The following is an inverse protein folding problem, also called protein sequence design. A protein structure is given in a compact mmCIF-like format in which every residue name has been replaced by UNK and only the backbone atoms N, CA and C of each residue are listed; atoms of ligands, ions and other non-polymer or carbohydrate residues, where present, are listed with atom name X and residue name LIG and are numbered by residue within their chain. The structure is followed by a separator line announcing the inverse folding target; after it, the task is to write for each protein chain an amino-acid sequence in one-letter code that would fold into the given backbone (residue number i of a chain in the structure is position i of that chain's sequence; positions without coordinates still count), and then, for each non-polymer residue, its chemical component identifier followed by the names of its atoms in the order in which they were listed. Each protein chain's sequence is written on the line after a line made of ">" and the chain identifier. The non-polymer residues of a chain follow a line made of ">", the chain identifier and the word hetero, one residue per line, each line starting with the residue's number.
data_IF_006117694244
#
_entry.id   IF_006117694244
#
_cell.length_a   1.000
_cell.length_b   1.000
_cell.length_c   1.000
_cell.angle_alpha   90.00
_cell.angle_beta   90.00
_cell.angle_gamma   90.00
#
_symmetry.space_group_name_H-M   'P 1'
#
loop_
_entity.id
_entity.type
_entity.pdbx_description
1 polymer ?
#
# COMPACT_ATOMS: atom_id res chain seq x y z
N UNK A 1 2.45 -12.10 -9.64
CA UNK A 1 1.96 -10.73 -8.45
C UNK A 1 3.23 -10.38 -8.28
N UNK A 2 3.98 -9.93 -9.22
CA UNK A 2 4.86 -8.54 -9.25
C UNK A 2 4.39 -7.40 -9.34
N UNK A 3 3.22 -7.40 -10.18
CA UNK A 3 2.12 -6.34 -10.27
C UNK A 3 1.65 -5.40 -9.40
N UNK A 4 2.16 -5.58 -7.96
CA UNK A 4 1.67 -5.13 -6.87
C UNK A 4 2.60 -4.20 -6.11
N UNK A 5 3.85 -4.82 -5.86
CA UNK A 5 5.08 -4.28 -5.64
C UNK A 5 5.11 -2.93 -5.16
N UNK A 6 4.64 -1.99 -6.40
CA UNK A 6 5.48 -0.47 -7.01
C UNK A 6 4.64 0.19 -6.73
N UNK A 7 3.57 0.73 -6.33
CA UNK A 7 2.65 1.79 -5.95
C UNK A 7 2.78 2.48 -4.30
N UNK A 8 4.08 2.01 -3.49
CA UNK A 8 3.99 2.21 -1.92
C UNK A 8 5.83 2.49 -1.52
N UNK A 9 6.43 2.09 -2.27
CA UNK A 9 8.14 1.71 -2.17
C UNK A 9 8.69 2.99 -2.34
N UNK A 10 8.14 3.95 -2.77
CA UNK A 10 9.04 5.23 -3.47
C UNK A 10 9.32 6.39 -2.87
N UNK A 11 8.25 6.01 -1.66
CA UNK A 11 8.58 7.98 -0.98
C UNK A 11 9.54 8.11 0.27
N UNK A 12 9.69 7.31 1.08
CA UNK A 12 9.67 7.18 2.04
C UNK A 12 11.58 7.00 2.68
N UNK A 13 12.33 8.23 2.22
CA UNK A 13 13.91 8.03 2.88
C UNK A 13 13.94 9.77 3.25
N UNK A 14 14.50 9.84 4.10
CA UNK A 14 15.49 11.40 4.93
C UNK A 14 14.58 12.24 5.40
N UNK A 15 13.96 12.18 6.60
CA UNK A 15 14.76 12.90 7.31
C UNK A 15 15.19 12.80 8.52
N UNK A 16 16.44 12.71 8.59
CA UNK A 16 17.39 12.72 10.02
C UNK A 16 17.14 13.65 10.63
N UNK A 17 16.51 14.21 12.58
CA UNK A 17 16.74 14.98 13.45
C UNK A 17 15.87 16.14 12.95
N UNK A 18 14.88 16.11 14.10
CA UNK A 18 13.79 16.59 14.58
C UNK A 18 13.28 16.20 16.01
N UNK A 19 12.90 17.19 16.89
CA UNK A 19 12.55 16.68 18.14
C UNK A 19 10.88 16.65 18.15
N UNK A 20 10.27 15.74 18.52
CA UNK A 20 9.48 14.97 18.80
C UNK A 20 7.99 16.31 19.22
N UNK A 21 7.62 17.06 18.29
CA UNK A 21 7.05 18.33 18.77
C UNK A 21 5.42 17.51 19.12
N UNK A 22 4.72 18.08 19.95
CA UNK A 22 3.42 17.74 20.75
C UNK A 22 2.02 18.18 20.18
N UNK A 23 2.42 19.26 18.94
CA UNK A 23 1.21 19.23 18.28
C UNK A 23 1.94 19.91 16.62
N UNK A 24 2.07 18.83 15.25
CA UNK A 24 2.58 18.61 14.07
C UNK A 24 1.34 18.39 13.24
N UNK A 25 1.10 19.29 12.30
CA UNK A 25 0.09 19.20 11.28
C UNK A 25 0.34 18.31 10.42
N UNK A 26 -0.66 17.64 9.80
CA UNK A 26 -0.38 16.40 8.77
C UNK A 26 0.24 16.61 7.88
N UNK A 27 0.84 18.01 7.03
CA UNK A 27 1.67 18.39 6.31
C UNK A 27 3.26 17.92 6.57
N UNK A 28 3.82 17.93 7.91
CA UNK A 28 4.83 17.95 8.44
C UNK A 28 5.20 16.58 8.79
N UNK A 29 4.34 15.44 9.27
CA UNK A 29 4.70 14.51 9.49
C UNK A 29 5.67 13.45 8.57
N UNK A 30 6.51 13.22 9.52
CA UNK A 30 8.01 12.34 8.80
C UNK A 30 7.33 10.75 9.16
N UNK A 31 8.27 10.24 8.49
CA UNK A 31 8.44 8.91 8.68
C UNK A 31 8.67 7.93 10.20
N UNK A 32 9.28 8.86 10.29
CA UNK A 32 10.00 8.61 11.90
C UNK A 32 8.63 9.07 12.65
N UNK A 33 7.78 9.48 12.60
CA UNK A 33 6.54 10.06 13.51
C UNK A 33 5.74 9.35 13.62
N UNK A 34 5.85 8.31 12.31
CA UNK A 34 4.99 7.32 12.45
C UNK A 34 4.77 6.30 13.32
N UNK A 35 3.88 6.08 14.20
CA UNK A 35 3.65 5.42 15.37
C UNK A 35 3.24 3.64 14.97
N UNK A 36 2.27 3.74 14.27
CA UNK A 36 1.44 2.19 13.61
C UNK A 36 1.06 2.85 12.59
N UNK A 37 1.68 1.42 12.13
CA UNK A 37 0.93 1.05 10.95
C UNK A 37 -0.36 -0.09 10.29
N UNK A 38 -0.76 0.18 9.30
CA UNK A 38 -2.30 -0.70 9.33
C UNK A 38 -2.68 -0.48 8.25
N UNK A 39 -3.36 -1.86 7.45
CA UNK A 39 -3.62 -2.39 6.25
C UNK A 39 -4.77 -2.82 6.25
N UNK A 40 -6.19 -2.29 4.96
CA UNK A 40 -7.25 -2.89 4.91
C UNK A 40 -7.28 -3.28 3.52
N UNK A 41 -8.26 -4.12 2.64
CA UNK A 41 -8.29 -4.44 1.55
C UNK A 41 -9.03 -6.02 1.22
N UNK A 42 -8.04 -6.97 0.32
CA UNK A 42 -8.74 -8.24 -0.05
C UNK A 42 -6.91 -9.09 -0.02
N UNK A 43 -7.41 -9.68 -0.92
CA UNK A 43 -6.67 -10.63 -1.48
C UNK A 43 -4.98 -10.21 -1.58
N UNK A 44 -5.23 -9.19 -2.24
CA UNK A 44 -3.90 -8.54 -2.82
C UNK A 44 -2.92 -7.73 -1.61
N UNK A 45 -3.87 -7.11 -0.25
CA UNK A 45 -3.52 -6.93 0.92
C UNK A 45 -2.88 -7.87 1.80
N UNK A 46 -3.86 -8.97 1.42
CA UNK A 46 -3.53 -10.36 2.34
C UNK A 46 -1.92 -11.13 1.76
N UNK A 47 -1.26 -10.47 0.70
CA UNK A 47 -0.61 -11.30 -0.26
C UNK A 47 -0.54 -12.85 -0.30
N UNK A 48 -2.07 -12.98 -0.40
CA UNK A 48 -2.33 -14.46 -0.95
C UNK A 48 -1.59 -14.81 -1.81
N UNK A 49 -0.50 -16.31 -1.36
CA UNK A 49 -0.25 -17.42 -2.19
C UNK A 49 1.25 -16.43 -2.73
N UNK A 50 1.85 -15.08 -2.05
CA UNK A 50 2.74 -14.63 -2.32
C UNK A 50 3.86 -15.64 -2.32
N UNK A 51 4.35 -16.39 -1.90
CA UNK A 51 5.17 -17.50 -1.54
C UNK A 51 5.19 -18.65 -1.66
N UNK A 52 4.01 -18.91 -2.59
CA UNK A 52 3.50 -20.17 -2.89
C UNK A 52 4.52 -20.81 -3.82
N UNK A 53 5.33 -22.21 -3.69
CA UNK A 53 5.89 -22.79 -4.79
C UNK A 53 5.26 -24.16 -5.61
N UNK A 54 3.66 -24.41 -4.73
CA UNK A 54 2.60 -25.48 -5.60
C UNK A 54 1.42 -25.04 -4.69
N UNK A 55 0.34 -25.46 -5.48
CA UNK A 55 -0.69 -25.42 -5.27
C UNK A 55 -1.32 -25.27 -4.10
N UNK A 56 -0.65 -26.19 -2.98
CA UNK A 56 -1.05 -26.42 -1.56
C UNK A 56 -0.72 -24.82 -0.83
N UNK A 57 0.24 -24.31 -1.18
CA UNK A 57 0.79 -22.37 -0.85
C UNK A 57 -0.35 -21.46 -1.42
N UNK A 58 -1.49 -21.99 -1.99
CA UNK A 58 -2.39 -20.99 -2.31
C UNK A 58 -2.88 -20.39 -1.35
N UNK A 59 -3.89 -20.93 -0.12
CA UNK A 59 -4.60 -20.75 0.69
C UNK A 59 -3.83 -20.03 1.56
N UNK A 60 -2.31 -20.11 1.37
CA UNK A 60 -1.64 -19.35 2.63
C UNK A 60 -1.63 -17.81 2.58
N UNK A 61 -2.22 -17.08 3.62
CA UNK A 61 -2.18 -15.68 3.31
C UNK A 61 -0.72 -14.99 4.08
N UNK A 62 0.20 -14.86 2.67
CA UNK A 62 1.43 -14.41 3.50
C UNK A 62 1.79 -13.06 3.55
N UNK A 63 1.02 -12.88 5.09
CA UNK A 63 0.96 -11.12 5.13
C UNK A 63 2.00 -10.34 5.51
N UNK A 64 3.08 -11.48 6.39
CA UNK A 64 4.56 -10.79 7.01
C UNK A 64 5.32 -10.39 5.58
N UNK A 65 4.69 -11.02 4.48
CA UNK A 65 5.26 -9.87 3.25
C UNK A 65 4.94 -8.51 2.45
N UNK A 66 3.66 -9.03 3.13
CA UNK A 66 2.79 -8.00 1.85
C UNK A 66 3.75 -6.63 2.00
N UNK A 67 3.54 -6.07 0.91
CA UNK A 67 3.82 -5.01 0.13
C UNK A 67 3.68 -3.44 1.01
N UNK A 68 2.24 -3.68 2.03
CA UNK A 68 1.92 -2.31 2.77
C UNK A 68 2.55 -2.82 4.08
N UNK A 69 2.48 -3.84 4.10
CA UNK A 69 2.71 -4.09 6.43
C UNK A 69 3.32 -4.86 6.68
N UNK A 70 4.22 -6.22 5.49
CA UNK A 70 4.58 -7.28 5.84
C UNK A 70 5.88 -6.41 6.69
N UNK A 71 6.08 -7.30 7.78
CA UNK A 71 7.07 -7.16 8.97
C UNK A 71 7.98 -8.51 9.21
N UNK A 72 8.01 -8.76 8.05
CA UNK A 72 9.33 -9.90 7.88
C UNK A 72 10.45 -9.67 7.88
N UNK A 73 11.22 -9.80 8.55
CA UNK A 73 13.07 -9.87 8.56
C UNK A 73 13.10 -8.03 8.78
N UNK A 74 13.58 -7.66 7.82
CA UNK A 74 14.46 -5.80 7.42
C UNK A 74 14.09 -5.77 5.74
N UNK A 75 14.18 -4.75 5.89
CA UNK A 75 14.36 -3.92 4.45
C UNK A 75 15.09 -4.80 3.51
N UNK A 76 16.22 -5.04 3.96
CA UNK A 76 17.52 -6.11 3.07
C UNK A 76 16.60 -7.60 2.77
N UNK A 77 15.72 -8.18 3.67
CA UNK A 77 15.16 -9.37 3.52
C UNK A 77 14.36 -9.39 2.80
N UNK A 78 12.81 -8.20 3.01
CA UNK A 78 11.61 -8.20 2.46
C UNK A 78 11.27 -6.82 2.03
N UNK A 79 11.23 -6.03 1.18
CA UNK A 79 10.59 -4.59 0.82
C UNK A 79 9.28 -4.35 1.02
N UNK A 80 8.99 -3.72 2.44
CA UNK A 80 7.77 -3.82 2.31
C UNK A 80 7.58 -2.22 3.51
N UNK A 81 6.18 -1.52 3.10
CA UNK A 81 6.31 -0.14 3.61
C UNK A 81 6.16 0.00 5.29
N UNK A 82 6.02 -1.05 5.72
CA UNK A 82 6.25 -1.47 7.67
C UNK A 82 7.89 -1.65 7.53
N UNK A 83 8.56 -2.51 6.96
CA UNK A 83 10.45 -2.79 6.81
C UNK A 83 10.87 -1.38 6.44
N UNK A 84 10.31 -0.54 5.76
CA UNK A 84 11.09 0.85 5.53
C UNK A 84 10.69 1.94 6.33
N UNK A 85 9.51 2.06 7.38
CA UNK A 85 9.57 2.71 8.37
C UNK A 85 10.27 2.17 9.34
N UNK A 86 9.92 0.87 9.56
CA UNK A 86 11.10 0.51 10.89
C UNK A 86 12.98 0.86 10.72
N UNK A 87 13.26 1.89 9.54
CA UNK A 87 14.14 2.14 9.75
C UNK A 87 14.71 3.47 10.33
N UNK A 88 13.19 4.47 10.34
CA UNK A 88 13.14 5.61 10.64
C UNK A 88 12.25 5.40 12.50
N UNK A 89 11.86 4.68 12.40
CA UNK A 89 10.90 4.00 13.76
C UNK A 89 11.29 2.73 13.91
N UNK A 90 11.96 1.89 14.40
CA UNK A 90 11.87 1.06 15.09
C UNK A 90 11.30 0.18 15.93
N UNK A 91 10.40 1.42 16.73
CA UNK A 91 9.11 0.57 17.51
C UNK A 91 7.77 0.31 16.92
N UNK A 92 7.93 1.11 15.63
CA UNK A 92 6.40 0.99 14.89
C UNK A 92 5.42 -0.02 14.92
N UNK A 93 4.27 -0.13 15.71
CA UNK A 93 3.54 -1.17 16.06
C UNK A 93 2.29 -1.34 14.62
N UNK A 94 2.30 -2.67 14.70
CA UNK A 94 1.02 -3.13 13.50
C UNK A 94 1.76 -3.76 12.38
N UNK A 95 3.04 -3.93 12.26
CA UNK A 95 3.48 -4.92 10.97
C UNK A 95 3.27 -6.02 11.16
N UNK A 96 2.83 -6.69 9.90
CA UNK A 96 2.86 -8.54 10.20
C UNK A 96 3.69 -8.85 10.35
N UNK A 97 3.85 -10.24 11.51
CA UNK A 97 5.19 -10.67 11.77
C UNK A 97 5.20 -12.20 11.27
N UNK A 98 3.71 -12.69 10.71
CA UNK A 98 3.43 -14.16 10.01
C UNK A 98 2.36 -14.18 9.15
N UNK A 99 2.30 -15.55 8.87
CA UNK A 99 1.31 -16.07 7.55
C UNK A 99 0.27 -16.40 8.28
N UNK A 100 -0.74 -16.06 7.82
CA UNK A 100 -2.18 -16.66 8.39
C UNK A 100 -2.72 -17.82 7.24
N UNK A 101 -4.20 -18.64 7.30
CA UNK A 101 -4.65 -19.70 6.56
C UNK A 101 -5.67 -18.93 6.55
N UNK A 102 -5.77 -18.46 4.77
CA UNK A 102 -7.42 -18.20 4.81
C UNK A 102 -8.33 -19.05 4.72
N UNK A 103 -9.37 -18.58 5.24
CA UNK A 103 -11.39 -18.91 5.95
C UNK A 103 -10.68 -19.46 7.25
N UNK A 104 -9.33 -19.06 7.90
CA UNK A 104 -9.25 -19.25 8.99
C UNK A 104 -9.27 -18.23 10.17
N UNK A 105 -9.63 -17.93 11.62
CA UNK A 105 -9.43 -16.93 12.35
C UNK A 105 -8.25 -16.50 12.72
N UNK A 106 -7.47 -15.63 12.38
CA UNK A 106 -6.23 -15.00 13.16
C UNK A 106 -6.29 -14.51 14.12
N UNK A 107 -5.33 -14.47 15.38
CA UNK A 107 -5.31 -13.91 16.47
C UNK A 107 -5.16 -12.47 15.98
N UNK A 108 -4.61 -10.94 16.33
CA UNK A 108 -3.86 -9.62 16.06
C UNK A 108 -2.41 -9.95 15.85
N UNK A 109 -2.06 -11.35 16.93
CA UNK A 109 -0.71 -11.21 17.08
C UNK A 109 0.42 -11.96 15.93
N UNK A 110 -0.69 -12.84 15.04
CA UNK A 110 -0.38 -12.85 13.70
C UNK A 110 -0.30 -12.09 12.37
N UNK A 111 -1.78 -11.91 12.56
CA UNK A 111 -2.15 -10.46 11.71
C UNK A 111 -1.48 -9.38 11.37
N UNK A 112 -0.83 -8.96 12.47
CA UNK A 112 -0.59 -7.48 13.24
C UNK A 112 -1.83 -6.71 12.68
N UNK A 113 -1.80 -5.13 12.50
CA UNK A 113 -3.00 -4.06 11.89
C UNK A 113 -3.15 -4.69 10.07
N UNK A 114 -2.79 -5.65 9.92
CA UNK A 114 -3.30 -6.05 8.14
C UNK A 114 -4.47 -6.66 8.73
N UNK A 115 -5.45 -5.97 8.05
CA UNK A 115 -6.78 -6.70 8.82
C UNK A 115 -7.57 -6.54 7.34
N UNK A 116 -7.47 -6.67 6.56
CA UNK A 116 -7.43 -7.46 4.81
C UNK A 116 -8.28 -8.76 5.13
N UNK A 117 -8.89 -9.13 4.35
CA UNK A 117 -9.67 -10.29 4.18
C UNK A 117 -9.88 -10.62 2.71
N UNK A 118 -9.07 -11.91 1.99
CA UNK A 118 -9.16 -12.36 1.08
C UNK A 118 -10.67 -12.49 0.23
N UNK A 119 -11.05 -12.36 -0.50
CA UNK A 119 -11.99 -11.97 -1.55
C UNK A 119 -12.76 -11.00 -1.20
N UNK A 120 -12.79 -10.34 -0.19
CA UNK A 120 -13.59 -9.20 -0.01
C UNK A 120 -13.74 -8.05 -1.07
N UNK A 121 -15.11 -7.48 -1.85
CA UNK A 121 -15.60 -6.63 -2.11
C UNK A 121 -15.24 -5.46 -1.56
N UNK A 122 -15.53 -4.07 -2.50
CA UNK A 122 -15.71 -2.29 -1.35
C UNK A 122 -16.72 -2.66 -1.08
N UNK A 123 -18.11 -3.12 -0.78
CA UNK A 123 -19.00 -3.41 -0.07
C UNK A 123 -18.55 -3.83 1.46
N UNK A 124 -17.44 -4.69 1.75
CA UNK A 124 -16.65 -5.40 2.97
C UNK A 124 -15.86 -4.23 3.68
N UNK A 125 -15.58 -3.12 2.73
CA UNK A 125 -15.17 -2.01 3.40
C UNK A 125 -15.20 -1.44 4.54
N UNK A 126 -16.46 -1.02 4.59
CA UNK A 126 -17.02 -0.21 6.15
C UNK A 126 -16.72 -1.07 7.42
N UNK A 127 -16.98 -2.52 6.91
CA UNK A 127 -16.83 -3.58 8.27
C UNK A 127 -15.65 -3.25 8.99
N UNK A 128 -14.31 -3.64 7.87
CA UNK A 128 -13.18 -3.48 7.96
C UNK A 128 -12.80 -2.62 8.84
N UNK A 129 -12.89 -1.55 8.28
CA UNK A 129 -12.83 0.25 8.87
C UNK A 129 -13.53 0.48 10.21
N UNK A 130 -14.47 -0.31 10.96
CA UNK A 130 -15.30 -0.45 11.91
C UNK A 130 -14.35 -0.89 12.64
N UNK A 131 -13.56 -2.61 12.26
CA UNK A 131 -13.13 -3.18 13.18
C UNK A 131 -11.22 -2.46 13.56
N UNK A 132 -10.82 -1.71 12.52
CA UNK A 132 -9.42 -1.02 12.54
C UNK A 132 -9.87 -0.44 13.83
N UNK A 133 -10.54 1.01 13.53
CA UNK A 133 -10.80 1.62 14.58
C UNK A 133 -11.28 1.20 16.15
N UNK A 134 -11.69 0.09 16.45
CA UNK A 134 -12.11 -0.47 17.73
C UNK A 134 -11.05 -1.28 18.02
N UNK A 135 -10.09 -1.91 17.32
CA UNK A 135 -8.46 -2.49 17.34
C UNK A 135 -7.52 -1.40 17.69
N UNK A 136 -7.57 -0.30 17.36
CA UNK A 136 -6.78 0.77 17.70
C UNK A 136 -7.33 1.65 19.08
N UNK A 137 -8.44 1.71 19.23
CA UNK A 137 -8.89 2.56 20.38
C UNK A 137 -8.98 1.16 21.51
N UNK A 138 -8.81 0.29 21.74
CA UNK A 138 -8.58 -0.98 22.40
C UNK A 138 -7.19 -1.47 22.79
N UNK A 139 -6.18 -1.36 21.27
CA UNK A 139 -4.88 -1.65 22.10
C UNK A 139 -3.80 -0.99 22.43
N UNK A 140 -3.43 -1.97 23.37
CA UNK A 140 -2.05 -1.54 24.85
C UNK A 140 -1.46 -1.42 24.01
N UNK A 141 -0.28 0.07 24.70
CA UNK A 141 0.70 0.79 24.06
C UNK A 141 0.45 1.57 22.91
N UNK A 142 -0.66 1.91 22.58
CA UNK A 142 -1.07 2.80 21.40
C UNK A 142 -1.64 4.07 22.20
N UNK A 143 -1.15 5.51 22.28
CA UNK A 143 -1.44 6.31 22.51
C UNK A 143 -2.91 6.70 21.41
N UNK A 144 -3.95 6.57 21.20
CA UNK A 144 -4.88 6.28 20.16
C UNK A 144 -5.09 8.47 19.51
N UNK A 145 -5.02 8.81 20.76
CA UNK A 145 -5.13 10.58 20.40
C UNK A 145 -3.52 11.14 19.98
N UNK A 146 -2.78 10.56 20.53
CA UNK A 146 -1.68 11.24 19.72
C UNK A 146 -0.62 10.38 19.34
N UNK A 147 -0.88 9.71 18.60
CA UNK A 147 0.46 8.97 17.75
C UNK A 147 -0.10 8.90 16.85
N UNK A 148 0.44 9.00 15.82
CA UNK A 148 0.62 9.12 14.18
C UNK A 148 0.22 7.65 13.63
N UNK A 149 -0.60 7.27 12.88
CA UNK A 149 -1.54 6.20 12.16
C UNK A 149 -0.88 6.26 10.65
N UNK A 150 -0.49 5.37 10.04
CA UNK A 150 -0.27 5.58 8.49
C UNK A 150 -0.92 4.03 7.95
N UNK A 151 -2.35 4.26 7.15
CA UNK A 151 -3.27 3.35 6.63
C UNK A 151 -2.66 3.38 5.69
N UNK A 152 -2.95 1.77 4.56
CA UNK A 152 -3.06 1.38 3.62
C UNK A 152 -4.34 0.84 2.98
N UNK A 153 -4.79 1.26 2.35
CA UNK A 153 -6.19 1.02 1.59
C UNK A 153 -6.22 0.19 0.12
N UNK A 154 -6.24 -1.25 -0.08
CA UNK A 154 -6.25 -1.46 -1.62
C UNK A 154 -7.42 -2.31 -1.52
N UNK A 155 -8.60 -1.85 -1.78
CA UNK A 155 -9.28 -2.74 -2.28
C UNK A 155 -10.12 -2.37 -3.94
N UNK A 156 -11.09 -3.02 -4.52
CA UNK A 156 -11.75 -2.82 -5.72
C UNK A 156 -11.74 -3.52 -6.73
N UNK A 157 -10.66 -4.44 -7.06
CA UNK A 157 -10.16 -5.72 -7.86
C UNK A 157 -11.18 -6.62 -8.06
N UNK A 158 -11.72 -7.27 -6.64
CA UNK A 158 -12.72 -8.23 -6.83
C UNK A 158 -14.10 -7.55 -7.37
N UNK A 159 -14.43 -6.09 -7.24
CA UNK A 159 -15.74 -5.47 -7.69
C UNK A 159 -15.24 -5.79 -9.23
N UNK A 160 -14.63 -5.75 -10.03
CA UNK A 160 -13.93 -5.49 -11.33
C UNK A 160 -14.64 -7.00 -11.76
N UNK A 161 -13.57 -8.21 -10.80
CA UNK A 161 -13.81 -9.19 -11.07
C UNK A 161 -14.81 -9.91 -10.64
N UNK A 162 -15.65 -9.42 -10.49
CA UNK A 162 -17.27 -9.44 -10.03
C UNK A 162 -18.46 -9.20 -10.46
N UNK A 163 -17.79 -7.64 -11.68
CA UNK A 163 -19.07 -6.98 -12.26
C UNK A 163 -19.96 -7.68 -13.34
N UNK A 164 -19.77 -8.61 -13.57
CA UNK A 164 -20.94 -9.03 -14.80
C UNK A 164 -21.47 -10.25 -13.52
N UNK A 165 -21.50 -10.43 -12.45
CA UNK A 165 -22.11 -11.66 -11.33
C UNK A 165 -23.30 -9.93 -11.56
N UNK A 166 -23.34 -9.27 -10.96
CA UNK A 166 -24.05 -8.19 -10.28
C UNK A 166 -23.95 -6.88 -10.53
N UNK A 167 -23.97 -6.15 -11.52
CA UNK A 167 -23.58 -4.66 -12.05
C UNK A 167 -24.36 -3.85 -11.12
N UNK A 168 -25.23 -4.06 -10.53
CA UNK A 168 -25.86 -3.15 -9.64
C UNK A 168 -25.01 -2.59 -8.21
N UNK A 169 -24.57 -4.62 -7.91
CA UNK A 169 -24.31 -4.19 -6.39
C UNK A 169 -22.87 -3.91 -6.46
N UNK A 170 -22.01 -4.43 -7.53
CA UNK A 170 -20.38 -4.19 -8.30
C UNK A 170 -20.25 -2.73 -9.50
N UNK A 171 -21.38 -2.00 -8.77
CA UNK A 171 -21.21 -0.52 -9.87
C UNK A 171 -20.31 -0.04 -9.24
N UNK A 172 -19.35 1.19 -9.90
CA UNK A 172 -18.68 2.05 -9.58
C UNK A 172 -19.13 3.10 -8.54
N UNK A 173 -21.02 3.01 -8.61
CA UNK A 173 -21.29 3.96 -7.70
C UNK A 173 -21.15 3.41 -6.54
N UNK A 174 -22.08 2.17 -6.34
CA UNK A 174 -21.58 1.79 -4.81
C UNK A 174 -19.91 1.73 -4.88
N UNK A 175 -18.93 0.95 -5.20
CA UNK A 175 -17.72 1.22 -5.04
C UNK A 175 -17.27 2.61 -4.36
N UNK A 176 -17.54 3.85 -5.37
CA UNK A 176 -17.29 5.22 -4.48
C UNK A 176 -18.18 5.48 -3.08
N UNK A 177 -19.38 4.83 -3.06
CA UNK A 177 -20.06 4.96 -1.79
C UNK A 177 -19.31 4.16 -0.40
N UNK A 178 -18.86 3.21 -0.72
CA UNK A 178 -18.26 2.55 0.27
C UNK A 178 -16.60 2.99 0.61
N UNK A 179 -16.51 3.53 -0.56
CA UNK A 179 -15.06 4.21 0.06
C UNK A 179 -15.25 5.34 0.93
N UNK A 180 -16.23 6.29 0.58
CA UNK A 180 -16.66 7.39 1.01
C UNK A 180 -17.01 7.10 2.38
N UNK A 181 -17.91 5.92 2.95
CA UNK A 181 -18.28 5.91 3.82
C UNK A 181 -17.02 5.39 4.87
N UNK A 182 -16.25 4.60 4.27
CA UNK A 182 -15.01 4.05 5.29
C UNK A 182 -14.43 5.15 5.16
N UNK A 183 -14.07 6.10 4.51
CA UNK A 183 -12.96 7.55 4.81
C UNK A 183 -13.59 8.31 5.66
N UNK A 184 -15.06 8.63 5.58
CA UNK A 184 -15.75 9.07 6.43
C UNK A 184 -15.48 8.94 7.88
N UNK A 185 -16.00 7.94 7.90
CA UNK A 185 -15.64 7.08 9.56
C UNK A 185 -13.91 7.27 9.96
N UNK A 186 -13.39 6.80 9.42
CA UNK A 186 -11.64 7.13 9.93
C UNK A 186 -11.45 8.87 10.52
N UNK A 187 -12.04 9.72 9.43
CA UNK A 187 -11.81 11.06 9.34
C UNK A 187 -12.71 11.83 10.46
N UNK A 188 -13.88 10.86 10.92
CA UNK A 188 -14.72 11.32 12.16
C UNK A 188 -14.34 10.60 13.49
N UNK A 189 -13.38 9.81 13.29
CA UNK A 189 -13.41 8.83 14.44
C UNK A 189 -12.10 8.45 14.66
N UNK A 190 -10.94 8.90 14.21
CA UNK A 190 -9.44 8.51 14.12
C UNK A 190 -8.77 9.91 13.83
N UNK A 191 -8.08 10.01 14.76
CA UNK A 191 -7.19 11.97 15.31
C UNK A 191 -5.62 11.12 14.44
N UNK A 192 -5.09 11.96 13.84
CA UNK A 192 -3.34 11.47 13.96
C UNK A 192 -3.49 10.56 12.35
N UNK A 193 -3.81 10.74 11.25
CA UNK A 193 -3.78 9.58 10.30
C UNK A 193 -3.88 9.92 9.21
N UNK A 194 -3.32 9.42 8.53
CA UNK A 194 -2.67 9.20 7.06
C UNK A 194 -3.07 8.34 6.31
N UNK A 195 -3.91 7.86 5.42
CA UNK A 195 -4.46 7.38 4.45
C UNK A 195 -4.19 7.18 3.19
N UNK A 196 -2.93 6.06 2.99
CA UNK A 196 -2.94 5.78 1.74
C UNK A 196 -3.61 5.41 0.76
N UNK A 197 -4.53 5.26 0.37
CA UNK A 197 -5.32 5.04 -1.03
C UNK A 197 -5.24 4.70 -2.01
N UNK A 198 -4.61 2.98 -2.66
CA UNK A 198 -4.13 2.82 -3.29
C UNK A 198 -5.07 2.39 -5.01
N UNK A 199 -4.48 3.02 -5.81
CA UNK A 199 -5.46 2.84 -7.15
C UNK A 199 -5.45 1.66 -7.73
N UNK A 200 -6.94 1.60 -8.34
CA UNK A 200 -6.76 0.40 -9.29
C UNK A 200 -6.10 0.19 -9.97
N UNK A 201 -5.56 -1.22 -10.42
CA UNK A 201 -4.77 -1.48 -11.76
C UNK A 201 -5.28 -1.83 -12.93
N UNK A 202 -4.60 -1.25 -14.52
CA UNK A 202 -5.94 -1.96 -15.42
C UNK A 202 -5.59 -3.21 -15.42
N UNK A 203 -7.06 -3.60 -15.34
CA UNK A 203 -7.10 -5.47 -15.29
C UNK A 203 -6.98 -5.95 -16.00
N UNK A 204 -7.54 -5.31 -17.66
CA UNK A 204 -6.99 -5.99 -19.08
C UNK A 204 -5.58 -6.86 -18.78
N UNK A 205 -4.66 -6.42 -18.63
CA UNK A 205 -3.47 -6.86 -18.43
C UNK A 205 -2.86 -7.96 -17.84
N UNK A 206 -3.88 -8.79 -16.95
CA UNK A 206 -4.08 -9.24 -16.10
C UNK A 206 -4.50 -10.39 -17.24
N UNK A 207 -4.61 -10.77 -18.41
CA UNK A 207 -4.99 -11.84 -19.40
C UNK A 207 -3.76 -11.75 -20.18
N UNK A 208 -2.76 -11.40 -19.62
CA UNK A 208 -1.58 -11.46 -20.62
C UNK A 208 -0.48 -12.44 -19.64
N UNK A 209 -1.43 -12.63 -18.49
CA UNK A 209 -0.31 -13.76 -17.46
C UNK A 209 -0.54 -14.99 -17.50
N UNK A 210 -0.08 -15.55 -18.63
CA UNK A 210 -0.90 -16.84 -19.20
C UNK A 210 0.37 -17.79 -19.25
N UNK A 211 1.73 -17.57 -17.72
CA UNK A 211 2.60 -18.86 -17.66
C UNK A 211 1.71 -20.13 -17.87
N UNK A 212 1.69 -21.19 -18.21
CA UNK A 212 0.88 -22.55 -17.63
C UNK A 212 1.31 -23.45 -16.08
N UNK A 213 1.60 -21.96 -15.46
CA UNK A 213 1.28 -22.44 -13.87
C UNK A 213 -0.08 -23.17 -13.40
N UNK A 214 -0.56 -23.84 -12.63
CA UNK A 214 -1.20 -24.57 -11.71
C UNK A 214 -2.14 -23.12 -10.91
N UNK A 215 -1.22 -22.36 -10.91
CA UNK A 215 -2.18 -20.95 -10.21
C UNK A 215 -2.94 -20.12 -10.99
N UNK A 216 -2.45 -19.69 -12.34
CA UNK A 216 -3.06 -19.04 -13.22
C UNK A 216 -4.19 -19.70 -14.24
N UNK A 217 -4.21 -20.85 -13.83
CA UNK A 217 -5.71 -22.05 -14.18
C UNK A 217 -6.51 -21.55 -12.83
N UNK A 218 -6.59 -20.95 -11.75
CA UNK A 218 -7.40 -20.68 -10.64
C UNK A 218 -7.59 -19.03 -11.30
N UNK A 219 -6.86 -18.41 -12.26
CA UNK A 219 -7.54 -16.88 -12.74
C UNK A 219 -9.02 -16.79 -12.87
N UNK A 220 -9.22 -17.74 -13.72
CA UNK A 220 -10.56 -18.37 -14.64
C UNK A 220 -11.14 -18.27 -13.75
N UNK A 221 -11.19 -18.67 -12.53
CA UNK A 221 -12.14 -18.94 -11.21
C UNK A 221 -12.43 -17.64 -10.42
N UNK A 222 -11.27 -17.33 -9.35
CA UNK A 222 -11.78 -15.84 -9.22
C UNK A 222 -11.92 -14.35 -10.05
N UNK A 223 -11.70 -14.39 -11.12
CA UNK A 223 -12.12 -13.34 -11.93
C UNK A 223 -12.40 -13.12 -13.51
N UNK A 224 -13.44 -14.29 -12.89
CA UNK A 224 -14.45 -14.82 -14.39
C UNK A 224 -14.92 -14.04 -15.32
N UNK A 225 -15.17 -12.50 -15.03
CA UNK A 225 -15.70 -11.72 -15.83
C UNK A 225 -14.61 -11.36 -16.82
N UNK A 226 -13.21 -10.80 -16.11
CA UNK A 226 -12.24 -10.66 -16.97
C UNK A 226 -11.88 -11.63 -18.18
N UNK A 227 -11.48 -12.74 -17.33
CA UNK A 227 -10.43 -13.91 -17.98
C UNK A 227 -11.29 -14.93 -19.29
N UNK A 228 -12.85 -15.06 -18.91
CA UNK A 228 -13.28 -16.15 -19.63
C UNK A 228 -14.14 -15.35 -21.01
N UNK A 229 -14.48 -13.88 -21.26
CA UNK A 229 -14.62 -13.13 -22.48
C UNK A 229 -13.49 -13.30 -23.46
N UNK A 230 -13.63 -13.48 -24.66
CA UNK A 230 -12.64 -13.46 -25.62
C UNK A 230 -12.47 -12.03 -26.51
N UNK A 231 -11.45 -11.93 -26.67
CA UNK A 231 -10.28 -10.52 -26.33
C UNK A 231 -11.24 -9.42 -27.30
N UNK A 232 -12.19 -9.46 -28.13
CA UNK A 232 -13.00 -8.52 -29.15
C UNK A 232 -14.25 -8.96 -28.61
N UNK A 233 -14.71 -9.58 -27.40
CA UNK A 233 -15.96 -9.75 -26.81
C UNK A 233 -16.67 -8.24 -26.70
N UNK A 234 -17.90 -7.72 -26.66
CA UNK A 234 -18.77 -7.02 -26.07
C UNK A 234 -18.78 -6.48 -24.41
N UNK A 235 -18.48 -7.63 -24.27
CA UNK A 235 -18.18 -7.63 -22.22
C UNK A 235 -16.85 -7.56 -22.08
N UNK A 236 -16.41 -7.68 -22.53
CA UNK A 236 -14.59 -7.43 -22.23
C UNK A 236 -14.34 -6.34 -22.36
N UNK A 237 -15.13 -5.63 -23.32
CA UNK A 237 -14.97 -4.10 -23.46
C UNK A 237 -15.54 -3.27 -22.74
N UNK A 238 -17.01 -3.61 -22.41
CA UNK A 238 -17.70 -3.25 -21.15
C UNK A 238 -16.69 -2.91 -20.07
N UNK A 239 -16.36 -4.04 -19.27
CA UNK A 239 -15.13 -3.92 -18.52
C UNK A 239 -13.96 -3.27 -18.70
N UNK A 240 -13.44 -3.24 -19.57
CA UNK A 240 -12.18 -2.30 -19.39
C UNK A 240 -12.95 -0.82 -19.59
N UNK A 241 -13.85 -0.94 -20.12
CA UNK A 241 -14.67 0.66 -19.86
C UNK A 241 -15.01 1.18 -18.38
N UNK A 242 -15.62 0.18 -17.87
CA UNK A 242 -15.92 0.29 -16.23
C UNK A 242 -14.73 0.56 -15.58
N UNK A 243 -13.41 -0.75 -15.42
CA UNK A 243 -12.26 -0.20 -14.85
C UNK A 243 -11.95 0.73 -15.00
N UNK A 244 -11.64 1.82 -16.48
CA UNK A 244 -11.11 2.92 -16.38
C UNK A 244 -12.28 4.10 -15.72
N UNK A 245 -13.58 4.15 -15.59
CA UNK A 245 -14.52 4.62 -14.64
C UNK A 245 -14.35 4.55 -13.19
N UNK A 246 -13.97 3.03 -12.71
CA UNK A 246 -13.23 2.90 -11.82
C UNK A 246 -12.36 3.55 -11.12
N UNK A 247 -11.24 4.00 -12.08
CA UNK A 247 -9.66 4.14 -11.70
C UNK A 247 -10.21 5.90 -11.24
N UNK A 248 -10.79 6.62 -12.33
CA UNK A 248 -11.21 8.02 -12.36
C UNK A 248 -12.31 8.26 -11.47
N UNK A 249 -13.26 7.88 -10.91
CA UNK A 249 -14.26 8.15 -9.91
C UNK A 249 -13.52 8.19 -8.76
N UNK A 250 -12.34 7.36 -8.53
CA UNK A 250 -11.63 6.90 -7.79
C UNK A 250 -11.04 8.38 -7.17
N UNK A 251 -10.15 8.32 -8.37
CA UNK A 251 -8.86 9.80 -8.82
C UNK A 251 -9.43 11.35 -7.82
N UNK A 252 -11.09 11.24 -8.39
CA UNK A 252 -11.81 12.11 -8.46
C UNK A 252 -12.50 12.39 -6.65
N UNK A 253 -12.87 11.26 -6.18
CA UNK A 253 -12.82 11.52 -4.65
C UNK A 253 -11.74 11.56 -4.08
N UNK A 254 -10.67 11.17 -4.25
CA UNK A 254 -9.40 11.80 -3.55
C UNK A 254 -8.58 13.14 -4.12
N UNK A 255 -9.25 13.07 -5.34
CA UNK A 255 -8.96 14.60 -5.14
C UNK A 255 -10.09 15.54 -4.80
N UNK A 256 -10.82 15.34 -4.11
CA UNK A 256 -11.46 16.02 -3.42
C UNK A 256 -11.30 16.83 -2.32
N UNK A 257 -11.59 18.02 -1.50
CA UNK A 257 -11.23 18.36 0.13
C UNK A 257 -11.50 18.03 0.57
N UNK A 258 -12.90 17.16 0.31
CA UNK A 258 -13.25 15.98 1.43
C UNK A 258 -12.75 15.73 2.53
N UNK A 259 -11.57 14.80 2.52
CA UNK A 259 -10.81 13.91 3.43
C UNK A 259 -9.66 14.80 3.70
N UNK A 260 -9.50 16.00 4.08
CA UNK A 260 -8.56 16.52 4.45
C UNK A 260 -9.05 17.97 5.77
N UNK A 261 -7.99 17.34 7.03
CA UNK A 261 -7.77 18.37 8.22
C UNK A 261 -6.57 18.60 8.89
N UNK A 262 -6.22 19.35 9.63
CA UNK A 262 -5.12 19.59 10.20
C UNK A 262 -4.19 18.39 10.81
N UNK A 263 -4.94 17.09 11.32
CA UNK A 263 -4.60 16.01 11.56
C UNK A 263 -5.31 14.98 10.55
N UNK A 264 -5.58 15.17 9.45
CA UNK A 264 -6.34 14.04 9.03
C UNK A 264 -5.87 14.00 7.22
N UNK A 265 -5.28 13.33 6.65
CA UNK A 265 -5.27 13.53 5.22
C UNK A 265 -5.22 12.10 4.83
N UNK A 266 -6.20 12.04 3.69
CA UNK A 266 -6.26 10.99 2.45
C UNK A 266 -5.12 11.16 1.24
N UNK A 267 -4.53 10.44 1.24
CA UNK A 267 -3.38 10.30 0.36
C UNK A 267 -3.68 9.08 -1.23
N UNK A 268 -4.25 9.79 -2.14
CA UNK A 268 -4.46 8.93 -3.37
C UNK A 268 -2.87 8.86 -4.44
N UNK A 269 -1.82 9.10 -3.86
CA UNK A 269 -0.78 9.28 -4.68
C UNK A 269 0.63 9.69 -3.72
N UNK A 270 1.80 8.74 -3.56
CA UNK A 270 2.39 9.28 -2.72
C UNK A 270 3.62 10.06 -3.61
N UNK A 271 3.37 9.98 -4.56
CA UNK A 271 4.62 10.78 -5.74
C UNK A 271 3.85 11.68 -6.00
N UNK A 272 4.56 12.88 -6.36
CA UNK A 272 3.86 14.04 -6.98
C UNK A 272 3.26 14.50 -8.34
N UNK A 273 2.61 15.12 -8.93
CA UNK A 273 1.60 14.98 -10.77
C UNK A 273 3.13 15.37 -11.37
N UNK A 274 3.01 14.62 -12.55
CA UNK A 274 4.07 14.43 -13.53
C UNK A 274 5.46 13.21 -12.96
N UNK A 275 5.75 13.26 -12.33
CA UNK A 275 7.16 12.39 -11.24
C UNK A 275 6.49 11.07 -11.54
N UNK A 276 5.65 9.98 -11.98
CA UNK A 276 5.07 9.13 -12.10
C UNK A 276 6.31 8.23 -12.17
N UNK A 277 6.86 7.15 -11.21
CA UNK A 277 7.69 5.97 -11.72
C UNK A 277 6.77 4.87 -12.41
N UNK A 278 6.86 5.03 -14.09
CA UNK A 278 6.47 3.82 -14.61
C UNK A 278 7.51 2.84 -15.22
N UNK A 279 7.21 1.87 -13.81
CA UNK A 279 7.76 0.58 -14.29
C UNK A 279 7.42 -0.50 -15.14
N UNK A 280 8.47 -0.29 -16.01
CA UNK A 280 7.94 -1.17 -17.53
C UNK A 280 8.42 -2.64 -17.16
N UNK A 281 9.21 -3.05 -16.33
CA UNK A 281 9.86 -4.36 -16.25
C UNK A 281 10.81 -4.38 -14.61
N UNK A 282 9.33 -5.92 -13.56
CA UNK A 282 10.34 -5.85 -12.26
C UNK A 282 11.20 -6.81 -12.27
N UNK A 283 11.95 -6.66 -13.57
CA UNK A 283 13.25 -7.82 -13.40
C UNK A 283 14.28 -6.81 -13.30
N UNK A 284 14.10 -5.30 -13.18
CA UNK A 284 15.12 -4.11 -13.53
C UNK A 284 15.08 -4.11 -11.54
N UNK A 285 16.09 -3.44 -10.89
CA UNK A 285 16.43 -3.09 -9.98
C UNK A 285 15.36 -1.27 -9.89
N UNK A 286 14.78 -1.19 -8.82
CA UNK A 286 13.67 -0.31 -8.71
C UNK A 286 14.91 0.69 -7.61
N UNK A 287 15.15 2.11 -8.40
CA UNK A 287 15.75 2.56 -7.66
C UNK A 287 14.31 3.66 -6.78
N UNK A 288 15.25 3.32 -5.34
CA UNK A 288 14.10 4.11 -4.27
C UNK A 288 14.32 5.77 -4.53
N UNK A 289 13.26 6.48 -4.87
CA UNK A 289 13.31 7.88 -4.96
C UNK A 289 13.23 8.36 -3.19
N UNK A 290 14.44 9.41 -2.98
CA UNK A 290 14.34 9.84 -1.76
C UNK A 290 13.11 11.26 -1.59
N UNK A 291 12.80 11.93 -1.09
CA UNK A 291 11.97 12.80 -0.80
C UNK A 291 13.68 14.01 -0.50
N UNK A 292 13.24 15.13 -1.32
CA UNK A 292 14.79 15.97 -1.47
C UNK A 292 14.79 16.97 0.31
N UNK A 293 15.74 17.36 0.58
CA UNK A 293 16.13 17.59 1.54
C UNK A 293 15.83 18.95 2.23
N UNK A 294 14.94 19.99 0.89
CA UNK A 294 13.95 21.00 1.08
C UNK A 294 12.34 20.19 1.78
N UNK A 295 12.27 18.83 1.29
CA UNK A 295 10.52 18.21 1.69
C UNK A 295 10.75 17.19 2.50
N UNK A 296 11.28 16.91 3.86
CA UNK A 296 11.25 15.73 3.96
C UNK A 296 10.05 15.27 4.58
N UNK A 297 9.22 15.73 4.39
CA UNK A 297 7.77 15.34 4.78
C UNK A 297 7.04 14.13 4.22
N UNK A 298 5.87 13.42 4.45
CA UNK A 298 5.20 12.40 4.01
C UNK A 298 4.19 13.63 2.80
N UNK A 299 4.34 13.45 1.65
CA UNK A 299 3.82 14.33 0.31
C UNK A 299 2.22 14.15 1.19
N UNK A 300 1.60 15.49 1.15
CA UNK A 300 -0.37 15.32 1.52
C UNK A 300 -0.14 16.47 0.86
N UNK A 301 -1.23 16.36 -0.21
CA UNK A 301 -2.43 17.25 -1.15
C UNK A 301 -2.17 19.17 -0.67
N UNK A 302 -2.06 19.53 0.42
CA UNK A 302 -2.10 20.88 0.41
C UNK A 302 -0.95 21.40 0.33
N UNK A 303 0.21 20.56 0.58
CA UNK A 303 1.35 21.24 0.36
C UNK A 303 1.51 21.17 -1.03
N UNK A 304 0.93 20.39 -2.16
CA UNK A 304 1.13 20.58 -3.76
C UNK A 304 0.11 21.31 -4.20
N UNK A 305 -1.12 21.77 -3.64
CA UNK A 305 -1.68 22.81 -3.90
C UNK A 305 -1.29 24.37 -3.80
N UNK A 306 -0.71 24.28 -2.35
CA UNK A 306 -0.26 25.48 -1.82
C UNK A 306 1.28 26.04 -3.13
N UNK A 307 1.84 24.96 -3.40
CA UNK A 307 3.05 25.53 -4.00
C UNK A 307 2.77 26.03 -5.55
N UNK A 308 1.74 26.02 -6.20
CA UNK A 308 1.36 26.71 -7.01
C UNK A 308 2.19 27.26 -8.42
N UNK A 309 3.06 25.90 -8.97
CA UNK A 309 4.11 26.46 -9.54
C UNK A 309 4.45 24.81 -10.13
N UNK A 310 5.25 24.78 -11.12
CA UNK A 310 6.01 23.63 -11.89
C UNK A 310 6.41 22.68 -10.71
N UNK A 311 6.45 21.65 -10.57
CA UNK A 311 7.14 21.12 -10.18
C UNK A 311 8.64 20.92 -9.94
N UNK A 312 9.83 21.01 -9.01
CA UNK A 312 11.17 21.07 -9.12
C UNK A 312 11.33 20.17 -10.06
N UNK A 313 11.99 20.71 -11.28
CA UNK A 313 12.57 19.52 -12.10
C UNK A 313 14.12 19.21 -11.36
N UNK A 314 14.06 17.57 -10.92
CA UNK A 314 14.87 17.60 -10.30
C UNK A 314 15.95 16.95 -11.51
N UNK A 315 17.29 17.88 -11.22
CA UNK A 315 18.09 17.69 -11.88
C UNK A 315 18.77 16.49 -11.45
N UNK A 316 19.48 15.50 -12.67
CA UNK A 316 19.80 14.12 -12.64
C UNK A 316 19.88 13.89 -11.35
N UNK A 317 19.62 11.98 -11.33
CA UNK A 317 19.77 11.30 -9.97
C UNK A 317 20.93 11.11 -9.51
N UNK A 318 22.08 11.39 -9.90
CA UNK A 318 23.27 11.08 -9.97
C UNK A 318 23.92 11.78 -8.66
N UNK A 319 23.28 12.98 -7.70
CA UNK A 319 24.03 14.07 -7.27
C UNK A 319 23.62 14.25 -6.00
N UNK A 320 23.14 13.21 -5.37
CA UNK A 320 22.13 13.55 -4.14
C UNK A 320 22.85 12.82 -2.27
N UNK A 321 23.75 11.56 -2.88
CA UNK A 321 24.48 10.79 -1.40
C UNK A 321 25.70 11.13 -1.03
N UNK A 322 25.58 11.52 0.23
CA UNK A 322 27.04 12.07 0.62
C UNK A 322 27.69 10.60 0.85
N UNK A 323 28.79 10.91 0.41
CA UNK A 323 30.04 10.06 0.11
C UNK A 323 30.50 9.15 1.11
N UNK A 324 30.07 9.13 2.32
CA UNK A 324 30.45 8.78 3.82
C UNK A 324 29.40 7.61 4.15
N UNK A 325 28.03 7.66 3.62
CA UNK A 325 27.26 6.34 3.69
C UNK A 325 27.65 5.47 2.92
N UNK A 326 28.16 5.62 1.28
CA UNK A 326 28.79 4.55 0.51
C UNK A 326 29.91 3.76 1.57
N UNK A 327 30.39 4.53 1.91
CA UNK A 327 31.89 4.19 2.37
C UNK A 327 31.56 3.01 3.59
N UNK A 328 30.62 3.88 4.70
CA UNK A 328 30.52 2.52 5.80
C UNK A 328 29.69 1.39 5.83
N UNK A 329 29.11 1.42 4.67
CA UNK A 329 28.23 0.03 4.23
C UNK A 329 28.86 -0.96 3.40
N UNK A 330 30.43 -0.15 2.51
CA UNK A 330 31.06 -0.98 1.84
C UNK A 330 32.32 -1.88 3.00
N UNK A 331 32.20 -0.94 3.99
CA UNK A 331 33.28 -1.30 5.02
C UNK A 331 32.66 -3.11 5.78
N UNK A 332 31.23 -2.01 6.31
CA UNK A 332 30.28 -3.35 7.05
C UNK A 332 30.35 -4.71 6.15
N UNK A 333 29.92 -4.76 4.99
CA UNK A 333 30.18 -5.70 3.91
C UNK A 333 31.59 -6.23 3.73
N UNK A 334 32.50 -5.75 3.35
CA UNK A 334 34.06 -6.25 3.53
C UNK A 334 34.49 -7.16 4.93
N UNK A 335 34.05 -6.63 6.43
CA UNK A 335 34.22 -6.77 7.18
C UNK A 335 33.36 -8.38 8.09
N UNK A 336 32.43 -8.20 7.42
CA UNK A 336 31.07 -9.50 7.54
C UNK A 336 31.89 -10.76 6.35
N UNK A 337 32.37 -10.63 5.10
CA UNK A 337 32.76 -11.37 4.16
C UNK A 337 33.93 -11.57 5.06
N UNK A 338 35.16 -11.02 5.43
CA UNK A 338 36.28 -11.61 6.25
C UNK A 338 36.20 -12.81 6.82
N UNK A 339 34.77 -12.38 8.13
CA UNK A 339 34.48 -13.32 8.76
C UNK A 339 34.04 -14.76 8.44
N UNK A 340 33.64 -14.76 6.98
CA UNK A 340 33.12 -16.01 6.71
C UNK A 340 34.08 -16.88 5.91
N UNK A 341 35.03 -16.53 5.88
CA UNK A 341 36.19 -17.65 5.59
C UNK A 341 37.37 -18.21 6.42
N UNK A 342 37.21 -18.16 7.59
CA UNK A 342 37.66 -18.27 8.98
C UNK A 342 36.75 -19.35 10.19
N UNK A 343 35.31 -19.93 9.36
CA UNK A 343 34.87 -21.21 10.68
C UNK A 343 33.97 -21.81 9.39
#
# INVERSE_FOLDING_TARGET
>A
MGWLWIAVATYALLSSCAVKGSSQPVELVKAADIKVIAALGDSLTTAIGANASNVLGIPIEFRHVSFSIGGYGSLRDVITLANIIKLFNPSVLGAAPSPTVHGTTAPLGETGFNLAVTGHNTFNLPGQTRHLIDTLRSYQGLKFEEDWKLLTILIGMNDICDYCKDKALFSVDNFIHYMTVSLEMLMNEVPRMIVNVVQIVPMETLREVQRPAPGCLLQRSFCSCLIKPVGSSPELRELVEVNLEFQKRLEQLLYSSRFFRDDFAVNGKFQPEGQKLMVSSFSDPIDLICPPLDHPYIFTRPAAAKRGGLPPVLDDPASGCPSWATHRLFLLVLLACMALWTL
#
